data_IF_134313007435
#
_entry.id   IF_134313007435
#
_cell.length_a   1.000
_cell.length_b   1.000
_cell.length_c   1.000
_cell.angle_alpha   90.00
_cell.angle_beta   90.00
_cell.angle_gamma   90.00
#
_symmetry.space_group_name_H-M   'P 1'
#
loop_
_entity.id
_entity.type
_entity.pdbx_description
1 polymer ?
#
# COMPACT_ATOMS: atom_id res chain seq x y z
N UNK A 1 36.58 -52.20 -1.33
CA UNK A 1 36.91 -50.71 -2.11
C UNK A 1 35.51 -50.01 -2.94
N UNK A 2 35.21 -50.78 -4.01
CA UNK A 2 34.22 -49.94 -4.82
C UNK A 2 32.90 -49.70 -4.08
N UNK A 3 32.45 -50.10 -2.82
CA UNK A 3 31.00 -49.61 -1.86
C UNK A 3 31.45 -48.66 -1.58
N UNK A 4 32.84 -47.94 -1.11
CA UNK A 4 33.35 -46.84 -0.57
C UNK A 4 33.45 -45.63 -1.40
N UNK A 5 33.35 -45.43 -2.55
CA UNK A 5 33.30 -44.92 -3.52
C UNK A 5 32.39 -44.69 -4.30
N UNK A 6 31.12 -45.56 -4.44
CA UNK A 6 29.86 -45.47 -4.51
C UNK A 6 29.11 -44.59 -3.19
N UNK A 7 29.46 -44.88 -2.53
CA UNK A 7 29.05 -44.00 -1.20
C UNK A 7 29.37 -42.99 -1.30
N UNK A 8 30.71 -42.18 -1.95
CA UNK A 8 31.08 -40.97 -1.91
C UNK A 8 30.68 -40.32 -3.18
N UNK A 9 30.17 -40.66 -4.13
CA UNK A 9 29.55 -40.30 -5.55
C UNK A 9 28.38 -39.81 -5.08
N UNK A 10 27.33 -40.88 -4.45
CA UNK A 10 26.11 -40.69 -3.37
C UNK A 10 26.27 -39.49 -2.86
N UNK A 11 27.40 -39.35 -2.09
CA UNK A 11 27.36 -38.11 -1.37
C UNK A 11 27.67 -37.01 -1.55
N UNK A 12 28.47 -36.79 -2.91
CA UNK A 12 29.32 -35.83 -3.66
C UNK A 12 27.71 -35.12 -4.52
N UNK A 13 26.85 -36.28 -5.05
CA UNK A 13 26.06 -35.65 -5.87
C UNK A 13 24.85 -35.67 -5.23
N UNK A 14 24.77 -35.85 -3.24
CA UNK A 14 23.82 -35.18 -2.41
C UNK A 14 24.18 -34.35 -2.07
N UNK A 15 25.33 -34.06 -1.41
CA UNK A 15 26.24 -32.60 -1.74
C UNK A 15 26.31 -31.43 -2.53
N UNK A 16 26.57 -31.98 -3.60
CA UNK A 16 26.26 -30.88 -4.84
C UNK A 16 24.52 -30.74 -5.05
N UNK A 17 24.01 -30.99 -4.71
CA UNK A 17 22.46 -31.12 -4.81
C UNK A 17 21.91 -30.10 -3.83
N UNK A 18 22.94 -30.38 -2.27
CA UNK A 18 22.46 -29.43 -1.64
C UNK A 18 23.28 -27.98 -1.88
N UNK A 19 24.30 -27.62 -2.28
CA UNK A 19 25.36 -26.56 -3.00
C UNK A 19 24.26 -25.84 -4.16
N UNK A 20 23.53 -26.83 -4.80
CA UNK A 20 22.56 -25.71 -6.21
C UNK A 20 21.46 -25.86 -5.14
N UNK A 21 21.12 -26.30 -3.87
CA UNK A 21 19.62 -25.43 -3.27
C UNK A 21 20.36 -24.11 -2.86
N UNK A 22 21.23 -23.56 -2.45
CA UNK A 22 22.09 -23.04 -1.55
C UNK A 22 22.10 -21.81 -1.71
N UNK A 23 21.92 -21.96 -3.83
CA UNK A 23 22.51 -21.00 -4.39
C UNK A 23 21.95 -20.71 -5.90
N UNK A 24 20.59 -20.91 -5.66
CA UNK A 24 19.44 -21.17 -7.14
C UNK A 24 18.84 -19.35 -7.36
N UNK A 25 19.52 -19.05 -8.61
CA UNK A 25 19.20 -18.18 -9.28
C UNK A 25 18.09 -18.16 -10.82
N UNK A 26 17.73 -17.77 -11.14
CA UNK A 26 17.27 -17.85 -12.28
C UNK A 26 17.78 -17.34 -13.35
N UNK A 27 18.29 -17.73 -14.51
CA UNK A 27 19.09 -16.77 -15.26
C UNK A 27 18.10 -16.34 -16.36
N UNK A 28 17.71 -14.85 -16.60
CA UNK A 28 16.17 -14.70 -17.44
C UNK A 28 17.21 -13.95 -18.16
N UNK A 29 17.21 -14.35 -19.97
CA UNK A 29 18.07 -13.43 -21.26
C UNK A 29 17.25 -12.76 -21.55
N UNK A 30 17.20 -11.70 -21.79
CA UNK A 30 16.76 -9.71 -22.62
C UNK A 30 17.85 -9.55 -23.74
N UNK A 31 17.47 -9.29 -24.83
CA UNK A 31 18.22 -8.35 -25.98
C UNK A 31 19.37 -7.51 -25.52
N UNK A 32 18.16 -6.55 -24.58
CA UNK A 32 18.75 -5.39 -23.95
C UNK A 32 18.62 -5.56 -22.22
N UNK A 33 19.19 -5.02 -21.40
CA UNK A 33 18.94 -4.76 -20.07
C UNK A 33 18.31 -3.34 -19.96
N UNK A 34 17.46 -3.34 -19.19
CA UNK A 34 17.25 -1.56 -18.98
C UNK A 34 16.58 -1.61 -17.33
N UNK A 35 16.16 -0.98 -16.49
CA UNK A 35 15.51 -0.52 -15.68
C UNK A 35 14.71 -1.15 -15.36
N UNK A 36 13.40 -1.27 -16.52
CA UNK A 36 12.47 -1.33 -16.52
C UNK A 36 12.04 -2.65 -16.04
N UNK A 37 13.17 -3.76 -17.39
CA UNK A 37 12.94 -5.29 -16.98
C UNK A 37 13.65 -5.50 -15.55
N UNK A 38 14.98 -4.42 -15.01
CA UNK A 38 15.41 -5.36 -13.80
C UNK A 38 14.69 -4.72 -12.73
N UNK A 39 13.57 -3.86 -12.73
CA UNK A 39 13.02 -3.26 -11.42
C UNK A 39 11.46 -4.85 -11.63
N UNK A 40 11.06 -4.73 -13.11
CA UNK A 40 10.02 -6.20 -12.69
C UNK A 40 9.99 -7.39 -12.42
N UNK A 41 11.17 -7.74 -12.80
CA UNK A 41 11.47 -8.61 -12.45
C UNK A 41 12.20 -8.97 -10.99
N UNK A 42 12.82 -7.90 -10.46
CA UNK A 42 13.08 -7.69 -8.88
C UNK A 42 11.78 -7.79 -8.20
N UNK A 43 10.78 -7.31 -8.79
CA UNK A 43 9.30 -7.84 -8.15
C UNK A 43 8.94 -9.27 -8.08
N UNK A 44 8.62 -9.61 -9.68
CA UNK A 44 8.45 -11.10 -9.78
C UNK A 44 9.24 -11.90 -9.09
N UNK A 45 10.29 -11.94 -9.39
CA UNK A 45 11.61 -13.38 -8.97
C UNK A 45 11.70 -13.02 -7.09
N UNK A 46 12.26 -11.46 -6.69
CA UNK A 46 12.70 -11.41 -5.46
C UNK A 46 11.32 -11.01 -4.42
N UNK A 47 10.42 -10.05 -4.76
CA UNK A 47 9.80 -10.12 -3.59
C UNK A 47 8.71 -10.70 -4.01
N UNK A 48 8.08 -11.28 -5.08
CA UNK A 48 6.76 -11.86 -4.83
C UNK A 48 7.07 -13.52 -4.57
N UNK A 49 8.54 -13.74 -5.40
CA UNK A 49 8.41 -15.76 -5.38
C UNK A 49 9.67 -16.05 -4.45
N UNK A 50 10.51 -14.96 -4.04
CA UNK A 50 11.22 -14.81 -2.81
C UNK A 50 12.50 -15.94 -3.71
N UNK A 51 13.06 -15.91 -4.84
CA UNK A 51 14.00 -16.32 -5.59
C UNK A 51 14.94 -15.51 -6.38
N UNK A 52 16.10 -15.59 -6.01
CA UNK A 52 16.79 -14.80 -7.56
C UNK A 52 17.49 -14.96 -8.34
N UNK A 53 17.50 -13.77 -9.23
CA UNK A 53 17.92 -13.89 -10.56
C UNK A 53 19.17 -13.24 -11.12
N UNK A 54 19.09 -13.41 -12.56
CA UNK A 54 20.47 -12.85 -13.08
C UNK A 54 19.31 -12.67 -14.49
N UNK A 55 19.74 -11.14 -14.81
CA UNK A 55 19.71 -10.75 -16.30
C UNK A 55 21.22 -11.34 -17.34
N UNK A 56 20.88 -11.46 -18.48
CA UNK A 56 21.78 -11.97 -19.29
C UNK A 56 21.67 -10.80 -20.90
N UNK A 57 21.93 -10.38 -21.73
CA UNK A 57 22.42 -9.99 -22.71
C UNK A 57 23.21 -11.04 -23.58
N UNK A 58 24.05 -11.74 -23.12
CA UNK A 58 24.68 -12.74 -23.89
C UNK A 58 24.14 -14.25 -24.30
N UNK A 59 23.68 -14.51 -25.42
CA UNK A 59 23.00 -15.57 -25.98
C UNK A 59 23.67 -16.45 -26.03
N UNK A 60 24.83 -16.66 -26.00
CA UNK A 60 25.38 -17.85 -25.55
C UNK A 60 25.63 -18.28 -24.42
N UNK A 61 25.83 -17.19 -23.19
CA UNK A 61 26.33 -17.60 -22.03
C UNK A 61 24.85 -18.40 -21.18
N UNK A 62 23.00 -17.93 -21.97
CA UNK A 62 22.21 -18.05 -21.94
C UNK A 62 21.88 -19.59 -22.05
N UNK A 63 22.44 -19.79 -23.34
CA UNK A 63 22.26 -21.30 -24.12
C UNK A 63 23.03 -22.74 -23.45
N UNK A 64 24.32 -22.01 -22.94
CA UNK A 64 25.20 -23.00 -22.23
C UNK A 64 25.06 -22.91 -20.97
N UNK A 65 24.41 -21.91 -20.31
CA UNK A 65 24.00 -22.27 -18.62
C UNK A 65 23.01 -23.02 -18.09
N UNK A 66 23.84 -23.88 -17.30
CA UNK A 66 22.70 -25.35 -16.34
C UNK A 66 21.70 -24.72 -15.51
N UNK A 67 21.51 -23.24 -14.73
CA UNK A 67 20.82 -23.12 -14.49
C UNK A 67 19.53 -22.80 -14.89
N UNK A 68 17.82 -22.79 -13.90
CA UNK A 68 17.05 -22.43 -14.43
C UNK A 68 17.15 -21.31 -15.61
N UNK A 69 16.05 -21.67 -16.49
CA UNK A 69 16.48 -20.19 -17.25
C UNK A 69 14.83 -19.70 -17.95
N UNK A 70 14.89 -18.32 -18.24
CA UNK A 70 13.65 -18.02 -19.03
C UNK A 70 14.55 -16.90 -20.35
N UNK A 71 13.61 -17.66 -21.42
CA UNK A 71 13.88 -16.29 -22.70
C UNK A 71 13.01 -15.46 -21.83
N UNK A 72 13.36 -14.44 -22.05
CA UNK A 72 12.77 -12.49 -22.30
C UNK A 72 12.50 -11.89 -23.28
N UNK A 73 12.40 -12.50 -24.73
CA UNK A 73 12.90 -11.91 -26.19
C UNK A 73 11.66 -12.16 -27.16
N UNK A 74 11.81 -11.20 -28.63
CA UNK A 74 11.41 -11.69 -29.46
C UNK A 74 11.70 -12.58 -30.07
N UNK A 75 12.87 -13.39 -29.82
CA UNK A 75 13.57 -14.48 -30.56
C UNK A 75 12.69 -16.11 -29.70
N UNK A 76 12.29 -16.72 -30.30
CA UNK A 76 11.86 -18.29 -29.67
C UNK A 76 12.83 -19.17 -29.30
N UNK A 77 13.36 -19.91 -28.41
CA UNK A 77 13.94 -20.40 -27.99
C UNK A 77 13.37 -22.16 -27.59
N UNK A 78 13.90 -23.35 -28.51
CA UNK A 78 12.99 -24.35 -28.43
C UNK A 78 13.13 -25.37 -27.06
N UNK A 79 12.56 -25.61 -26.51
CA UNK A 79 12.52 -26.52 -24.83
C UNK A 79 13.13 -25.09 -24.21
N UNK A 80 12.49 -24.13 -23.89
CA UNK A 80 12.84 -23.10 -22.65
C UNK A 80 11.38 -22.41 -22.84
N UNK A 81 11.38 -21.66 -21.55
CA UNK A 81 10.17 -21.01 -21.41
C UNK A 81 10.69 -19.73 -21.53
N UNK A 82 9.47 -19.34 -22.65
CA UNK A 82 9.86 -18.47 -23.67
C UNK A 82 8.57 -16.65 -23.39
N UNK A 83 9.16 -15.89 -22.75
CA UNK A 83 7.84 -14.64 -22.62
C UNK A 83 8.26 -13.73 -23.77
N UNK A 84 7.48 -13.04 -23.74
CA UNK A 84 7.42 -11.82 -25.15
C UNK A 84 7.84 -10.79 -24.41
N UNK A 85 8.89 -9.57 -24.68
CA UNK A 85 9.19 -8.33 -24.57
C UNK A 85 8.35 -6.98 -25.29
N UNK A 86 7.50 -6.36 -24.37
CA UNK A 86 6.83 -5.33 -24.78
C UNK A 86 7.68 -4.32 -24.76
N UNK A 87 7.52 -3.05 -25.77
CA UNK A 87 8.17 -2.01 -26.08
C UNK A 87 8.50 -1.20 -24.85
N UNK A 88 7.44 -1.27 -23.94
CA UNK A 88 7.09 -0.61 -22.91
C UNK A 88 8.60 -0.65 -21.92
N UNK A 89 8.57 -2.16 -21.80
CA UNK A 89 9.66 -2.41 -21.02
C UNK A 89 11.69 -1.94 -21.57
N UNK A 90 11.37 -1.51 -22.58
CA UNK A 90 12.52 -0.88 -22.79
C UNK A 90 13.27 0.02 -23.57
N UNK A 91 11.85 1.27 -23.65
CA UNK A 91 11.67 2.16 -23.94
C UNK A 91 12.66 3.10 -22.55
N UNK A 92 13.17 4.33 -23.01
CA UNK A 92 13.39 4.97 -21.55
C UNK A 92 12.11 6.30 -21.38
N UNK A 93 11.51 6.35 -22.21
CA UNK A 93 10.48 7.66 -22.13
C UNK A 93 9.04 7.27 -21.83
N UNK A 94 8.22 8.26 -21.56
CA UNK A 94 6.68 8.00 -21.47
C UNK A 94 6.47 8.09 -22.54
N UNK A 95 5.59 6.89 -22.87
CA UNK A 95 4.47 7.37 -24.69
C UNK A 95 2.82 6.97 -24.13
N UNK A 96 1.90 8.04 -24.60
CA UNK A 96 1.17 8.48 -24.76
C UNK A 96 0.48 7.42 -25.10
N UNK A 97 0.76 6.66 -25.97
CA UNK A 97 -0.61 5.81 -26.72
C UNK A 97 -0.06 4.27 -26.66
N UNK A 98 0.17 3.76 -25.09
CA UNK A 98 0.15 2.65 -24.92
C UNK A 98 -0.89 2.57 -24.61
N UNK A 99 -1.25 0.39 -25.43
CA UNK A 99 -2.62 0.33 -25.29
C UNK A 99 -2.21 -0.86 -24.16
N UNK A 100 -3.07 -0.96 -23.63
CA UNK A 100 -2.40 -2.37 -22.25
C UNK A 100 -3.15 -3.38 -23.12
N UNK A 101 -4.11 -3.33 -23.83
CA UNK A 101 -4.79 -4.78 -23.94
C UNK A 101 -3.84 -5.19 -24.94
N UNK A 102 -2.89 -5.09 -26.06
CA UNK A 102 -2.38 -5.45 -26.35
C UNK A 102 -0.84 -6.15 -25.87
N UNK A 103 -0.42 -5.29 -24.33
CA UNK A 103 0.61 -5.71 -23.63
C UNK A 103 0.63 -6.91 -23.16
N UNK A 104 1.42 -7.83 -23.12
CA UNK A 104 2.04 -9.08 -22.66
C UNK A 104 2.18 -8.99 -21.09
N UNK A 105 2.09 -9.87 -20.64
CA UNK A 105 1.99 -10.71 -18.91
C UNK A 105 3.34 -9.48 -17.91
N UNK A 106 4.34 -9.55 -18.59
CA UNK A 106 5.51 -8.92 -18.21
C UNK A 106 5.36 -7.30 -17.89
N UNK A 107 4.66 -6.99 -19.53
CA UNK A 107 4.48 -5.75 -19.86
C UNK A 107 3.20 -5.11 -18.97
N UNK A 108 2.22 -6.05 -18.78
CA UNK A 108 0.74 -5.62 -18.16
C UNK A 108 1.45 -4.89 -16.57
N UNK A 109 2.11 -6.20 -15.55
CA UNK A 109 2.85 -5.62 -14.12
C UNK A 109 3.87 -4.81 -14.26
N UNK A 110 4.45 -4.36 -15.23
CA UNK A 110 5.31 -3.42 -14.86
C UNK A 110 3.95 -2.11 -15.26
N UNK A 111 2.96 -2.04 -16.22
CA UNK A 111 2.27 -0.63 -16.20
C UNK A 111 1.39 -0.76 -14.94
N UNK A 112 0.71 -1.63 -14.40
CA UNK A 112 0.71 -1.56 -13.15
C UNK A 112 1.21 -1.06 -11.67
N UNK A 113 1.90 -1.24 -11.50
CA UNK A 113 3.30 -1.17 -10.79
C UNK A 113 3.62 0.30 -10.50
N UNK A 114 4.31 0.34 -11.87
CA UNK A 114 4.85 1.56 -12.46
C UNK A 114 3.80 2.90 -12.19
N UNK A 115 2.21 2.84 -12.14
CA UNK A 115 1.32 3.61 -12.18
C UNK A 115 1.40 3.72 -13.47
N UNK A 116 1.62 3.92 -15.12
CA UNK A 116 1.86 4.31 -16.40
C UNK A 116 0.80 4.65 -16.41
N UNK A 117 -0.19 4.53 -16.01
CA UNK A 117 -1.65 5.48 -16.57
C UNK A 117 -1.71 6.62 -15.93
N UNK A 118 -1.18 7.07 -15.05
CA UNK A 118 -1.54 7.97 -14.21
C UNK A 118 -0.77 9.06 -14.50
N UNK A 119 0.38 8.68 -15.43
CA UNK A 119 1.81 9.54 -15.85
C UNK A 119 0.93 10.38 -17.55
N UNK A 120 -0.14 9.68 -17.92
CA UNK A 120 -0.27 9.99 -19.09
C UNK A 120 -2.08 10.23 -19.18
N UNK A 121 -2.63 10.30 -18.17
CA UNK A 121 -3.89 10.21 -17.25
C UNK A 121 -4.21 11.99 -18.06
N UNK A 122 -5.91 11.99 -18.76
CA UNK A 122 -5.80 13.16 -18.95
C UNK A 122 -6.80 14.27 -17.42
N UNK A 123 -7.05 15.38 -17.76
CA UNK A 123 -7.36 16.18 -16.26
C UNK A 123 -8.92 15.68 -16.55
N UNK A 124 -9.61 14.99 -17.20
CA UNK A 124 -11.22 14.50 -16.95
C UNK A 124 -11.08 13.06 -16.18
N UNK A 125 -9.51 12.29 -16.13
CA UNK A 125 -9.66 11.12 -15.24
C UNK A 125 -9.49 11.49 -13.94
N UNK A 126 -9.40 12.93 -13.38
CA UNK A 126 -9.25 13.33 -12.49
C UNK A 126 -10.48 13.55 -11.55
N UNK A 127 -10.84 13.43 -10.37
CA UNK A 127 -12.06 14.45 -9.50
C UNK A 127 -11.47 15.90 -8.90
N UNK A 128 -12.16 16.69 -8.75
CA UNK A 128 -12.26 18.04 -8.38
C UNK A 128 -11.43 17.98 -6.97
N UNK A 129 -11.33 16.79 -6.70
CA UNK A 129 -9.60 16.91 -5.47
C UNK A 129 -8.13 16.58 -6.39
N UNK A 130 -7.80 16.20 -7.56
CA UNK A 130 -6.88 15.89 -8.64
C UNK A 130 -6.44 14.62 -8.25
N UNK A 131 -7.75 13.84 -7.49
CA UNK A 131 -7.60 12.28 -7.54
C UNK A 131 -8.14 11.63 -8.74
N UNK A 132 -6.60 10.40 -9.05
CA UNK A 132 -7.02 9.57 -10.18
C UNK A 132 -8.82 8.83 -9.88
N UNK A 133 -9.65 8.87 -10.83
CA UNK A 133 -10.34 8.12 -10.89
C UNK A 133 -10.59 6.57 -11.68
N UNK A 134 -9.34 6.55 -12.14
CA UNK A 134 -9.03 5.27 -13.05
C UNK A 134 -9.61 5.26 -14.89
N UNK A 135 -9.08 4.30 -15.14
CA UNK A 135 -9.42 3.96 -16.39
C UNK A 135 -10.50 2.73 -16.67
N UNK A 136 -10.63 2.50 -18.13
CA UNK A 136 -12.00 1.06 -18.05
C UNK A 136 -10.86 -0.47 -18.17
N UNK A 137 -10.10 -0.28 -17.06
CA UNK A 137 -9.40 -1.16 -16.13
C UNK A 137 -10.32 -2.25 -15.41
N UNK A 138 -9.95 -3.59 -15.38
CA UNK A 138 -10.92 -4.34 -13.69
C UNK A 138 -9.53 -3.70 -13.10
N UNK A 139 -10.29 -2.91 -11.48
CA UNK A 139 -9.85 -2.85 -10.64
C UNK A 139 -10.09 -3.75 -9.35
N UNK A 140 -10.88 -4.67 -9.87
CA UNK A 140 -11.77 -5.71 -8.58
C UNK A 140 -10.67 -6.81 -8.46
N UNK A 141 -9.73 -6.63 -9.00
CA UNK A 141 -8.54 -8.16 -8.66
C UNK A 141 -7.14 -7.86 -8.71
N UNK A 142 -6.41 -8.69 -7.71
CA UNK A 142 -4.60 -8.28 -8.06
C UNK A 142 -4.15 -8.99 -9.07
N UNK A 143 -4.30 -8.31 -10.33
CA UNK A 143 -3.95 -9.09 -11.58
C UNK A 143 -2.54 -9.48 -11.64
N UNK A 144 -1.80 -8.32 -10.87
CA UNK A 144 -0.13 -8.33 -10.81
C UNK A 144 0.27 -9.35 -10.13
N UNK A 145 -0.61 -10.00 -9.09
CA UNK A 145 -0.58 -11.19 -7.98
C UNK A 145 -0.74 -12.19 -9.09
N UNK A 146 -1.80 -11.99 -9.41
CA UNK A 146 -2.07 -13.44 -10.05
C UNK A 146 -1.50 -13.68 -11.32
N UNK A 147 -0.81 -12.53 -12.42
CA UNK A 147 0.02 -13.33 -13.31
C UNK A 147 1.27 -13.43 -12.70
N UNK A 148 1.85 -13.32 -11.76
CA UNK A 148 3.02 -13.43 -10.79
C UNK A 148 2.93 -15.22 -10.84
N UNK A 149 1.81 -15.12 -9.64
CA UNK A 149 1.34 -16.95 -9.57
C UNK A 149 1.42 -17.94 -10.93
N UNK A 150 0.95 -17.21 -11.82
CA UNK A 150 1.03 -18.58 -12.81
C UNK A 150 2.31 -18.43 -13.57
N UNK A 151 3.08 -17.26 -13.61
CA UNK A 151 4.55 -17.15 -13.97
C UNK A 151 5.16 -18.49 -13.32
N UNK A 152 5.50 -18.33 -12.23
CA UNK A 152 5.29 -19.27 -10.70
C UNK A 152 4.92 -20.74 -11.20
N UNK A 153 3.70 -21.02 -11.66
CA UNK A 153 3.54 -22.11 -12.12
C UNK A 153 4.32 -22.61 -13.15
N UNK A 154 4.62 -22.04 -14.57
CA UNK A 154 4.89 -22.27 -15.71
C UNK A 154 6.68 -22.46 -15.55
N UNK A 155 7.18 -21.67 -14.28
CA UNK A 155 8.73 -22.32 -14.33
C UNK A 155 8.54 -23.47 -13.33
N UNK A 156 7.55 -23.73 -12.34
CA UNK A 156 7.54 -25.20 -11.66
C UNK A 156 7.13 -26.26 -12.48
N UNK A 157 5.86 -25.82 -13.94
CA UNK A 157 6.17 -27.14 -14.50
C UNK A 157 7.16 -27.89 -15.55
N UNK A 158 8.20 -26.98 -15.56
CA UNK A 158 9.78 -27.21 -16.34
C UNK A 158 10.68 -27.34 -15.32
N UNK A 159 10.76 -27.00 -13.98
CA UNK A 159 11.61 -26.68 -13.25
C UNK A 159 11.13 -27.38 -12.07
N UNK A 160 10.90 -28.90 -11.62
CA UNK A 160 10.13 -29.03 -10.52
C UNK A 160 10.59 -28.72 -9.38
N UNK A 161 11.65 -28.92 -9.08
CA UNK A 161 12.65 -28.96 -8.10
C UNK A 161 13.11 -27.33 -7.41
N UNK A 162 12.71 -26.57 -7.84
CA UNK A 162 12.48 -24.82 -7.67
C UNK A 162 11.69 -24.66 -6.32
N UNK A 163 12.29 -23.80 -4.98
CA UNK A 163 11.44 -23.46 -4.15
C UNK A 163 10.99 -22.31 -4.73
N UNK A 164 10.11 -21.63 -4.20
CA UNK A 164 9.49 -20.01 -3.63
C UNK A 164 9.59 -20.02 -2.39
N UNK A 165 8.99 -18.97 -2.09
CA UNK A 165 9.12 -18.55 -0.68
C UNK A 165 7.62 -18.63 -0.80
N UNK A 166 6.97 -19.50 0.71
CA UNK A 166 6.00 -19.38 0.96
C UNK A 166 5.16 -18.31 1.62
N UNK A 167 4.09 -18.08 0.75
CA UNK A 167 3.58 -16.52 1.13
C UNK A 167 2.29 -16.47 2.03
N UNK A 168 2.11 -15.71 2.92
CA UNK A 168 1.23 -15.69 3.62
C UNK A 168 -0.01 -14.73 3.96
N UNK A 169 -1.02 -15.02 3.85
CA UNK A 169 -1.87 -13.57 3.94
C UNK A 169 -1.56 -12.82 4.97
N UNK A 170 -1.93 -11.20 4.84
CA UNK A 170 -1.26 -10.73 5.97
C UNK A 170 -2.52 -9.60 5.81
N UNK A 171 -3.14 -9.05 7.31
CA UNK A 171 -3.58 -7.77 6.83
C UNK A 171 -3.37 -7.02 8.06
N UNK A 172 -3.08 -5.75 7.52
CA UNK A 172 -3.00 -4.38 8.32
C UNK A 172 -3.92 -3.32 8.42
N UNK A 173 -4.85 -2.64 9.67
CA UNK A 173 -5.27 -2.10 9.53
C UNK A 173 -4.56 -0.65 9.64
N UNK A 174 -5.71 0.21 9.23
CA UNK A 174 -4.95 1.58 9.11
C UNK A 174 -5.79 2.78 9.45
N UNK A 175 -5.47 3.69 10.56
CA UNK A 175 -6.69 4.29 10.86
C UNK A 175 -6.42 6.34 10.95
N UNK A 176 -6.47 6.91 10.27
CA UNK A 176 -6.17 8.52 9.85
C UNK A 176 -6.80 8.95 10.73
N UNK A 177 -5.74 9.73 11.59
CA UNK A 177 -6.48 10.81 12.48
C UNK A 177 -6.61 12.25 12.35
N UNK A 178 -7.57 12.79 11.66
CA UNK A 178 -7.94 14.00 11.18
C UNK A 178 -8.42 15.11 12.72
N UNK A 179 -9.35 14.04 13.47
CA UNK A 179 -9.35 14.14 15.01
C UNK A 179 -9.19 13.52 16.14
N UNK A 180 -8.13 13.80 16.74
CA UNK A 180 -8.38 13.03 18.10
C UNK A 180 -9.47 13.13 19.20
N UNK A 181 -9.86 14.58 19.23
CA UNK A 181 -10.82 14.72 20.03
C UNK A 181 -12.41 15.39 19.22
N UNK A 182 -13.71 15.42 19.97
CA UNK A 182 -14.54 16.15 19.08
C UNK A 182 -14.62 17.44 19.77
N UNK A 183 -14.53 17.16 21.14
CA UNK A 183 -14.53 17.90 22.29
C UNK A 183 -13.49 18.77 23.56
N UNK A 184 -12.72 17.53 23.67
CA UNK A 184 -11.44 17.66 24.78
C UNK A 184 -10.12 17.80 24.01
N UNK A 185 -9.77 19.16 24.73
CA UNK A 185 -8.34 19.26 24.63
C UNK A 185 -7.94 20.10 23.28
N UNK A 186 -9.56 21.05 23.08
CA UNK A 186 -9.58 22.23 21.64
C UNK A 186 -9.58 23.73 22.46
N UNK A 187 -8.96 24.26 22.03
CA UNK A 187 -8.36 25.80 22.44
C UNK A 187 -10.29 25.95 23.01
N UNK A 188 -10.36 27.30 24.23
CA UNK A 188 -11.31 27.42 24.81
C UNK A 188 -12.27 28.61 24.15
N UNK A 189 -11.81 28.88 23.18
CA UNK A 189 -12.92 29.94 21.76
C UNK A 189 -13.84 29.17 21.16
N UNK A 190 -13.14 27.99 20.98
CA UNK A 190 -13.95 26.58 19.90
C UNK A 190 -14.83 26.10 20.75
N UNK A 191 -14.34 25.43 21.97
CA UNK A 191 -15.29 24.92 22.88
C UNK A 191 -16.79 25.72 23.40
N UNK A 192 -16.51 27.38 23.76
CA UNK A 192 -17.44 28.15 24.12
C UNK A 192 -18.12 28.14 22.35
N UNK A 193 -17.45 28.56 21.61
CA UNK A 193 -18.27 29.10 20.17
C UNK A 193 -19.14 27.29 19.75
N UNK A 194 -18.70 26.26 19.95
CA UNK A 194 -19.28 25.12 20.16
C UNK A 194 -20.32 24.74 20.42
N UNK A 195 -20.70 25.34 22.12
CA UNK A 195 -21.66 25.61 23.01
C UNK A 195 -22.63 26.27 22.34
N UNK A 196 -22.47 27.88 22.37
CA UNK A 196 -23.02 28.69 22.10
C UNK A 196 -23.81 28.53 20.50
N UNK A 197 -23.40 28.03 19.70
CA UNK A 197 -23.93 27.45 18.47
C UNK A 197 -24.95 26.12 18.77
N UNK A 198 -24.61 25.59 19.96
CA UNK A 198 -25.92 24.56 19.72
C UNK A 198 -26.92 25.09 20.52
N UNK A 199 -26.98 25.98 21.78
CA UNK A 199 -28.23 26.75 22.07
C UNK A 199 -28.62 27.73 21.16
N UNK A 200 -28.37 28.93 20.44
CA UNK A 200 -28.61 28.82 19.21
C UNK A 200 -29.67 28.54 18.43
N UNK A 201 -29.17 27.24 17.83
CA UNK A 201 -29.93 26.12 17.65
C UNK A 201 -30.93 25.41 18.14
N UNK A 202 -31.20 25.40 19.48
CA UNK A 202 -32.13 24.89 20.66
C UNK A 202 -31.52 23.18 20.38
N UNK A 203 -30.08 22.90 20.39
CA UNK A 203 -30.07 21.51 20.34
C UNK A 203 -29.31 21.15 21.64
N UNK A 204 -30.42 20.94 22.73
CA UNK A 204 -29.96 20.93 24.23
C UNK A 204 -29.16 19.55 24.29
N UNK A 205 -29.70 18.75 23.80
CA UNK A 205 -29.65 17.62 24.00
C UNK A 205 -27.77 17.86 23.87
N UNK A 206 -27.04 17.68 22.35
CA UNK A 206 -25.58 17.36 21.97
C UNK A 206 -25.26 19.00 23.23
N UNK A 207 -25.93 19.86 23.72
CA UNK A 207 -25.40 20.68 24.48
C UNK A 207 -25.06 20.11 25.55
N UNK A 208 -25.59 19.20 26.49
CA UNK A 208 -25.78 18.44 27.47
C UNK A 208 -24.46 17.34 27.38
N UNK A 209 -24.80 16.65 26.58
CA UNK A 209 -23.24 15.48 26.18
C UNK A 209 -21.99 16.05 25.69
N UNK A 210 -22.30 17.87 25.57
CA UNK A 210 -20.59 18.09 25.49
C UNK A 210 -20.19 18.78 26.64
N UNK A 211 -21.12 18.86 27.48
CA UNK A 211 -20.50 19.97 28.86
C UNK A 211 -20.54 18.38 30.06
N UNK A 212 -20.94 17.28 29.93
CA UNK A 212 -20.25 15.79 30.24
C UNK A 212 -19.21 15.55 30.00
N UNK A 213 -19.21 15.56 28.61
CA UNK A 213 -17.55 14.78 28.21
C UNK A 213 -16.42 16.67 28.89
N UNK A 214 -16.58 17.12 28.39
CA UNK A 214 -15.85 18.25 29.09
C UNK A 214 -15.84 18.21 30.47
N UNK A 215 -16.31 17.59 31.08
CA UNK A 215 -16.29 17.19 32.77
C UNK A 215 -15.94 16.22 32.68
N UNK A 216 -15.40 15.30 32.13
CA UNK A 216 -14.99 14.06 32.62
C UNK A 216 -16.06 12.81 32.61
N UNK A 217 -17.52 13.28 32.82
CA UNK A 217 -18.38 12.40 32.87
C UNK A 217 -19.01 11.39 32.49
N UNK A 218 -18.37 11.87 30.99
CA UNK A 218 -18.49 10.43 29.47
C UNK A 218 -17.38 10.65 28.55
N UNK A 219 -16.95 9.52 28.24
CA UNK A 219 -15.74 9.32 27.20
C UNK A 219 -15.88 10.58 26.11
N UNK A 220 -15.03 11.02 25.25
CA UNK A 220 -15.17 11.74 24.53
C UNK A 220 -15.74 11.34 23.07
N UNK A 221 -16.23 10.95 22.41
CA UNK A 221 -17.05 10.53 21.05
C UNK A 221 -15.60 10.00 20.27
N UNK A 222 -14.57 10.83 19.92
CA UNK A 222 -13.83 10.74 19.18
C UNK A 222 -12.17 9.90 19.92
N UNK A 223 -12.31 9.52 21.11
CA UNK A 223 -11.64 9.20 21.64
C UNK A 223 -11.53 7.72 21.73
N UNK A 224 -11.41 6.59 20.34
CA UNK A 224 -11.65 5.32 20.19
C UNK A 224 -10.27 4.86 20.27
N UNK A 225 -9.06 5.09 20.93
CA UNK A 225 -8.03 4.61 21.03
C UNK A 225 -7.74 3.29 21.51
N UNK A 226 -8.23 3.05 22.88
CA UNK A 226 -8.29 2.35 23.86
C UNK A 226 -8.84 0.60 23.37
N UNK A 227 -10.43 1.38 22.82
CA UNK A 227 -11.19 0.46 21.97
C UNK A 227 -10.72 -0.51 20.42
N UNK A 228 -9.74 0.53 19.95
CA UNK A 228 -9.32 0.20 18.48
C UNK A 228 -7.89 -1.29 19.00
N UNK A 229 -7.02 -0.70 20.64
CA UNK A 229 -5.81 -1.26 21.09
C UNK A 229 -6.25 -2.62 20.94
N UNK A 230 -7.32 -2.57 22.20
CA UNK A 230 -7.81 -4.19 22.49
C UNK A 230 -8.08 -4.82 21.25
N UNK A 231 -8.94 -4.48 20.43
CA UNK A 231 -9.28 -4.74 19.22
C UNK A 231 -8.23 -6.00 18.21
N UNK A 232 -6.80 -4.44 18.27
CA UNK A 232 -5.16 -5.22 17.82
C UNK A 232 -4.76 -6.00 18.44
N UNK A 233 -5.15 -5.86 19.38
CA UNK A 233 -4.26 -7.19 20.53
C UNK A 233 -4.70 -8.62 20.03
N UNK A 234 -6.42 -8.61 20.45
CA UNK A 234 -7.42 -9.55 20.58
C UNK A 234 -7.00 -10.49 19.29
N UNK A 235 -6.67 -9.81 18.11
CA UNK A 235 -7.04 -10.53 16.90
C UNK A 235 -5.20 -10.52 16.34
N UNK A 236 -4.46 -9.93 16.87
CA UNK A 236 -2.79 -9.78 16.53
C UNK A 236 -3.06 -9.14 14.97
N UNK A 237 -3.35 -8.18 14.75
CA UNK A 237 -3.25 -7.33 13.87
C UNK A 237 -2.62 -6.06 13.74
N UNK A 238 -2.14 -6.11 12.69
CA UNK A 238 -0.74 -4.94 12.83
C UNK A 238 -1.77 -3.57 12.35
N UNK A 239 -1.46 -2.98 13.07
CA UNK A 239 -2.29 -1.49 13.66
C UNK A 239 -1.29 0.11 12.90
N UNK A 240 -1.89 0.67 12.05
CA UNK A 240 -1.07 1.63 11.81
C UNK A 240 -1.14 3.56 11.47
N UNK A 241 -1.58 3.91 12.50
CA UNK A 241 -2.12 5.83 12.35
C UNK A 241 -1.19 6.83 11.75
N UNK A 242 -1.88 7.45 11.35
CA UNK A 242 -1.49 8.56 10.01
C UNK A 242 -2.02 9.78 11.15
N UNK A 243 -1.02 10.77 11.30
CA UNK A 243 -1.65 12.02 12.09
C UNK A 243 -1.49 12.77 11.36
N UNK A 244 -2.69 13.71 11.12
CA UNK A 244 -2.61 15.35 10.50
C UNK A 244 -1.83 16.54 11.44
N UNK A 245 -1.05 16.78 11.11
CA UNK A 245 -0.54 18.08 12.13
C UNK A 245 0.08 19.44 10.81
N UNK A 246 -1.04 19.10 9.91
CA UNK A 246 -1.02 20.39 8.98
C UNK A 246 -1.47 21.74 10.32
N UNK A 247 -1.28 23.06 9.42
CA UNK A 247 -1.84 24.49 9.39
C UNK A 247 -3.45 24.33 9.70
N UNK A 248 -3.94 24.71 10.38
CA UNK A 248 -5.78 24.65 9.93
C UNK A 248 -6.25 25.47 8.62
N UNK A 249 -7.23 24.71 7.87
CA UNK A 249 -7.66 25.07 6.56
C UNK A 249 -8.69 24.95 6.63
N UNK A 250 -9.74 25.02 5.45
CA UNK A 250 -10.98 24.76 5.01
C UNK A 250 -10.86 23.42 5.28
N UNK A 251 -10.22 22.66 4.99
CA UNK A 251 -9.54 20.95 4.72
C UNK A 251 -9.31 20.41 6.06
N UNK A 252 -8.57 21.03 6.44
CA UNK A 252 -7.91 20.65 7.75
C UNK A 252 -8.36 21.47 9.04
N UNK A 253 -8.75 20.38 10.15
CA UNK A 253 -8.93 21.13 10.92
C UNK A 253 -8.80 20.39 12.26
N UNK A 254 -7.56 19.71 12.22
CA UNK A 254 -7.20 19.17 13.19
C UNK A 254 -6.13 20.36 14.34
N UNK A 255 -6.09 19.60 15.38
CA UNK A 255 -5.27 19.88 16.79
C UNK A 255 -3.98 20.60 16.31
N UNK A 256 -3.43 21.56 17.09
CA UNK A 256 -2.12 22.46 16.93
C UNK A 256 -1.48 21.04 17.43
N UNK A 257 -0.23 20.93 16.71
CA UNK A 257 0.83 19.71 17.49
C UNK A 257 1.43 20.28 18.14
N UNK A 258 1.39 21.22 18.80
CA UNK A 258 1.94 22.08 19.93
C UNK A 258 1.18 21.20 21.20
N UNK A 259 -0.01 20.91 20.91
CA UNK A 259 -0.92 20.23 21.83
C UNK A 259 -0.22 19.26 22.67
N UNK A 260 -0.26 19.40 24.03
CA UNK A 260 0.36 18.44 24.71
C UNK A 260 -0.50 17.05 25.02
N UNK A 261 -1.59 17.47 24.84
CA UNK A 261 -2.18 15.67 25.26
C UNK A 261 -2.04 15.38 23.84
N UNK A 262 -2.48 15.60 22.42
CA UNK A 262 -2.22 15.42 21.59
C UNK A 262 -0.90 14.45 21.52
N UNK A 263 0.45 15.25 21.65
CA UNK A 263 1.58 14.76 21.90
C UNK A 263 1.90 13.68 22.65
N UNK A 264 1.04 13.65 23.76
CA UNK A 264 0.98 12.87 24.65
C UNK A 264 0.73 10.94 23.97
N UNK A 265 -0.94 11.00 23.15
CA UNK A 265 -1.37 10.13 22.71
C UNK A 265 -1.02 10.12 21.63
N UNK A 266 0.14 10.40 20.90
CA UNK A 266 0.58 10.61 19.54
C UNK A 266 1.55 8.95 20.34
N UNK A 267 2.57 9.81 21.25
CA UNK A 267 3.82 9.04 21.67
C UNK A 267 3.10 7.61 22.44
N UNK A 268 1.63 7.24 23.46
CA UNK A 268 1.65 6.59 23.93
C UNK A 268 0.82 5.62 22.67
N UNK A 269 0.52 5.91 21.24
CA UNK A 269 0.12 4.95 20.59
C UNK A 269 1.50 4.69 20.19
N UNK A 270 2.22 5.10 19.36
CA UNK A 270 3.91 4.63 19.19
C UNK A 270 4.18 2.94 20.32
N UNK A 271 3.63 3.18 21.51
CA UNK A 271 4.48 1.51 22.15
C UNK A 271 3.22 0.12 21.77
N UNK A 272 2.23 0.24 20.98
CA UNK A 272 1.19 -0.73 20.67
C UNK A 272 0.99 -0.88 19.14
N UNK A 273 0.84 0.52 18.27
CA UNK A 273 1.00 0.52 16.99
C UNK A 273 2.34 1.32 16.58
N UNK A 274 2.21 1.74 14.59
CA UNK A 274 2.98 2.11 14.15
C UNK A 274 2.34 3.54 13.93
N UNK A 275 2.80 4.58 13.97
CA UNK A 275 2.80 6.10 13.81
C UNK A 275 3.39 6.55 12.38
N UNK A 276 2.55 7.07 11.38
CA UNK A 276 3.30 7.81 10.25
C UNK A 276 2.43 9.39 10.05
N UNK A 277 2.62 10.05 9.64
CA UNK A 277 2.30 11.71 8.86
C UNK A 277 1.16 11.41 8.04
N UNK A 278 0.04 12.08 8.04
CA UNK A 278 -0.94 12.30 7.23
C UNK A 278 -0.60 13.89 6.70
N UNK A 279 0.18 13.99 5.83
CA UNK A 279 0.68 15.58 5.49
C UNK A 279 -0.72 16.03 4.87
N UNK A 280 -0.75 17.54 4.88
CA UNK A 280 -2.22 18.18 5.35
C UNK A 280 -2.82 18.62 3.67
N UNK A 281 -3.88 18.50 3.18
CA UNK A 281 -4.62 18.61 2.07
C UNK A 281 -3.49 19.63 1.16
N UNK A 282 -3.27 20.50 1.89
CA UNK A 282 -2.45 21.96 1.13
C UNK A 282 -1.12 21.52 0.95
N UNK A 283 -0.45 20.50 1.51
CA UNK A 283 1.16 20.31 1.61
C UNK A 283 1.60 19.42 0.08
N UNK A 284 0.48 19.03 -0.43
CA UNK A 284 0.61 18.45 -2.13
C UNK A 284 0.47 19.51 -2.92
N UNK A 285 0.71 20.88 -2.70
CA UNK A 285 0.55 21.32 -3.48
C UNK A 285 2.17 22.50 -2.90
N UNK A 286 2.75 22.55 -2.00
CA UNK A 286 3.45 23.56 -1.32
C UNK A 286 4.41 22.65 -0.17
N UNK A 287 6.29 21.94 -0.82
CA UNK A 287 6.92 21.16 -0.43
C UNK A 287 7.14 21.56 1.16
N UNK A 288 7.39 23.12 0.87
CA UNK A 288 7.38 23.47 2.64
C UNK A 288 6.81 23.01 3.70
N UNK A 289 5.57 23.22 3.52
CA UNK A 289 4.65 22.56 4.29
C UNK A 289 4.74 20.89 4.68
N UNK A 290 4.73 20.12 3.73
CA UNK A 290 5.11 18.93 3.80
C UNK A 290 6.56 18.63 4.89
N UNK A 291 7.08 19.42 4.44
CA UNK A 291 8.67 18.97 5.07
C UNK A 291 8.51 19.67 6.08
N UNK A 292 7.73 20.47 6.91
CA UNK A 292 7.71 20.79 8.02
C UNK A 292 6.55 20.27 8.87
N UNK A 293 5.31 19.49 8.34
CA UNK A 293 4.17 18.73 9.27
C UNK A 293 5.27 17.77 9.20
N UNK A 294 6.31 16.89 8.48
CA UNK A 294 7.31 15.91 9.10
C UNK A 294 7.63 16.02 10.20
N UNK A 295 8.59 17.46 10.27
CA UNK A 295 9.48 17.41 11.01
C UNK A 295 8.41 17.97 12.32
N UNK A 296 7.15 18.27 12.48
CA UNK A 296 6.27 18.37 13.23
C UNK A 296 6.32 17.18 14.55
N UNK A 297 5.98 15.61 13.55
CA UNK A 297 5.81 14.70 14.43
C UNK A 297 7.32 14.09 14.47
N UNK A 298 8.38 14.40 13.87
CA UNK A 298 8.98 14.01 14.27
C UNK A 298 10.35 14.90 15.54
N UNK A 299 9.42 16.00 16.06
CA UNK A 299 9.75 16.63 17.47
C UNK A 299 9.07 16.05 18.54
N UNK A 300 7.59 15.83 17.69
CA UNK A 300 6.83 14.85 19.02
C UNK A 300 7.35 13.22 19.10
N UNK A 301 8.02 13.19 18.78
CA UNK A 301 7.80 11.55 19.00
C UNK A 301 9.71 11.33 19.03
N UNK A 302 10.50 12.45 18.97
CA UNK A 302 11.67 12.89 19.02
C UNK A 302 12.46 11.26 18.63
N UNK A 303 12.05 10.86 16.85
CA UNK A 303 12.78 10.29 16.27
C UNK A 303 12.44 10.50 14.45
N UNK A 304 13.13 9.81 13.59
CA UNK A 304 12.91 10.24 12.58
C UNK A 304 11.31 9.39 11.97
N UNK A 305 10.70 10.12 11.30
CA UNK A 305 9.29 9.66 10.30
C UNK A 305 9.61 9.00 9.46
N UNK A 306 9.15 7.83 8.82
CA UNK A 306 9.71 7.33 7.74
C UNK A 306 8.36 7.23 6.50
N UNK A 307 6.80 7.09 7.35
CA UNK A 307 5.89 6.22 6.97
C UNK A 307 4.69 7.35 6.52
N UNK A 308 4.14 7.45 5.65
CA UNK A 308 3.41 8.38 5.49
C UNK A 308 2.06 8.49 4.92
N UNK A 309 1.29 8.54 4.58
CA UNK A 309 -0.60 8.62 3.74
C UNK A 309 -0.72 9.95 3.91
N UNK A 310 -1.22 10.29 2.54
CA UNK A 310 -1.55 11.64 1.94
C UNK A 310 -3.19 12.12 2.83
N UNK A 311 -2.87 13.24 2.95
CA UNK A 311 -5.07 13.25 3.42
C UNK A 311 -5.73 13.85 2.19
N UNK A 312 -6.71 13.24 1.98
CA UNK A 312 -7.88 13.42 0.73
C UNK A 312 -7.31 11.89 0.15
N UNK A 313 -6.37 10.96 0.20
CA UNK A 313 -5.51 10.36 -1.27
C UNK A 313 -4.99 11.04 -1.87
N UNK A 314 -4.68 12.07 -1.89
CA UNK A 314 -3.97 13.07 -3.07
C UNK A 314 -2.45 12.85 -3.33
N UNK A 315 -3.04 12.38 -4.46
CA UNK A 315 -1.00 11.67 -4.93
C UNK A 315 -1.28 12.18 -6.58
N UNK A 316 -0.04 12.88 -6.90
CA UNK A 316 0.20 13.55 -8.08
C UNK A 316 1.55 12.96 -7.90
N UNK A 317 1.67 11.96 -9.43
CA UNK A 317 2.72 11.57 -9.83
C UNK A 317 3.59 12.42 -10.86
N UNK A 318 5.02 12.62 -10.74
CA UNK A 318 5.93 12.00 -9.89
C UNK A 318 5.98 12.77 -8.20
N UNK A 319 5.52 14.43 -8.31
CA UNK A 319 5.59 15.29 -7.23
C UNK A 319 5.77 14.74 -6.36
N UNK A 320 4.52 13.68 -5.51
CA UNK A 320 4.22 13.73 -4.47
C UNK A 320 5.32 12.80 -3.71
N UNK A 321 5.67 11.93 -4.98
CA UNK A 321 6.22 10.43 -3.82
C UNK A 321 7.97 11.40 -4.05
N UNK A 322 8.75 12.13 -4.81
CA UNK A 322 9.32 12.35 -4.82
C UNK A 322 9.77 13.45 -3.57
N UNK A 323 8.58 14.59 -3.19
CA UNK A 323 8.71 14.57 -2.04
C UNK A 323 9.01 14.29 -0.82
N UNK A 324 8.00 13.42 -0.55
CA UNK A 324 8.12 12.11 0.16
C UNK A 324 9.82 11.29 0.44
N UNK A 325 10.52 11.32 -0.70
CA UNK A 325 11.57 10.85 -0.55
C UNK A 325 12.37 11.90 -0.01
N UNK A 326 12.44 12.87 -0.53
CA UNK A 326 13.45 14.04 -0.45
C UNK A 326 13.27 14.35 1.09
N UNK A 327 12.38 13.93 1.61
CA UNK A 327 12.07 14.26 3.31
C UNK A 327 12.26 12.77 4.47
N UNK A 328 12.81 11.94 3.47
CA UNK A 328 13.05 10.70 4.44
C UNK A 328 11.97 9.55 4.64
N UNK A 329 10.65 9.44 3.56
CA UNK A 329 9.88 8.93 4.21
C UNK A 329 10.24 7.55 3.11
N UNK A 330 9.90 6.30 3.74
CA UNK A 330 10.53 5.58 2.80
C UNK A 330 8.88 4.63 2.52
N UNK A 331 7.91 4.27 3.44
CA UNK A 331 6.35 4.01 3.15
C UNK A 331 5.57 4.81 3.03
N UNK A 332 4.78 4.53 1.75
CA UNK A 332 3.90 5.32 1.73
C UNK A 332 2.55 4.53 1.42
N UNK A 333 1.55 5.00 2.15
CA UNK A 333 0.29 4.10 2.15
C UNK A 333 -0.87 4.66 1.53
N UNK A 334 -0.69 5.30 0.57
CA UNK A 334 -1.71 6.36 0.06
C UNK A 334 -2.19 5.97 -1.34
N UNK A 335 -1.57 4.76 -2.05
CA UNK A 335 -2.28 4.20 -3.18
C UNK A 335 -3.93 3.41 -3.02
N UNK A 336 -4.83 3.83 -3.25
CA UNK A 336 -6.17 3.05 -3.07
C UNK A 336 -7.01 4.18 -3.98
N UNK A 337 -8.32 3.68 -3.92
CA UNK A 337 -9.27 4.72 -4.54
C UNK A 337 -10.60 5.38 -3.72
N UNK A 338 -10.69 6.73 -3.55
CA UNK A 338 -11.75 7.43 -2.79
C UNK A 338 -13.07 6.88 -3.22
N UNK A 339 -13.14 6.65 -4.44
CA UNK A 339 -14.95 6.67 -4.94
C UNK A 339 -15.37 5.03 -4.88
N UNK A 340 -14.25 4.28 -4.87
CA UNK A 340 -14.13 3.19 -4.94
C UNK A 340 -13.78 1.73 -4.35
N UNK A 341 -13.95 0.71 -4.29
CA UNK A 341 -13.06 -0.14 -3.44
C UNK A 341 -12.50 -0.95 -4.67
N UNK A 342 -11.09 -1.32 -4.78
CA UNK A 342 -10.74 -2.64 -5.00
C UNK A 342 -8.98 -2.18 -5.35
N UNK A 343 -8.05 -2.42 -6.47
CA UNK A 343 -6.57 -2.33 -6.17
C UNK A 343 -6.12 -1.75 -7.22
N UNK A 344 -6.38 -0.37 -6.73
CA UNK A 344 -5.50 0.53 -7.28
C UNK A 344 -4.48 0.48 -8.47
N UNK A 345 -3.65 -0.40 -8.11
CA UNK A 345 -2.06 -1.10 -8.50
C UNK A 345 -1.69 -2.17 -8.89
N UNK A 346 -2.89 -2.54 -8.89
CA UNK A 346 -3.25 -4.00 -9.58
C UNK A 346 -2.70 -4.95 -8.81
N UNK A 347 -2.10 -4.84 -7.52
CA UNK A 347 -1.88 -5.57 -6.54
C UNK A 347 -2.25 -5.38 -4.61
N UNK A 348 -1.81 -6.48 -4.37
CA UNK A 348 -2.28 -6.45 -3.01
C UNK A 348 -0.82 -6.50 -2.19
N UNK A 349 0.55 -6.92 -2.94
CA UNK A 349 1.84 -6.92 -2.31
C UNK A 349 2.52 -5.69 -2.46
N UNK A 350 2.89 -5.61 -1.26
CA UNK A 350 3.75 -3.69 -1.35
C UNK A 350 4.66 -3.89 -2.01
N UNK A 351 5.22 -2.85 -2.79
CA UNK A 351 6.34 -2.76 -3.71
C UNK A 351 7.16 -1.21 -3.88
N UNK A 352 8.06 -1.55 -4.77
CA UNK A 352 8.89 -0.71 -4.85
C UNK A 352 8.20 0.48 -5.79
N UNK A 353 8.17 1.74 -5.45
CA UNK A 353 8.28 2.87 -6.64
C UNK A 353 8.76 2.72 -7.77
N UNK A 354 8.66 2.60 -8.78
CA UNK A 354 8.96 3.33 -10.23
C UNK A 354 9.02 4.35 -10.87
N UNK A 355 9.71 5.31 -10.87
CA UNK A 355 9.79 6.68 -10.68
C UNK A 355 9.82 6.96 -12.33
N UNK A 356 8.57 7.23 -13.43
CA UNK A 356 8.88 6.94 -14.62
C UNK A 356 8.89 8.39 -15.13
N UNK A 357 9.04 9.17 -14.55
CA UNK A 357 10.02 10.43 -14.99
C UNK A 357 11.20 10.54 -14.88
N UNK A 358 11.90 9.53 -14.38
CA UNK A 358 13.65 8.93 -13.83
C UNK A 358 13.94 8.02 -14.76
N UNK A 359 12.94 7.58 -14.92
CA UNK A 359 13.13 5.73 -15.31
C UNK A 359 13.89 4.45 -14.54
N UNK A 360 13.23 4.93 -12.48
CA UNK A 360 14.57 4.23 -11.52
C UNK A 360 13.55 3.86 -10.95
N UNK A 361 13.72 2.55 -10.34
CA UNK A 361 13.42 2.00 -9.63
C UNK A 361 14.14 3.31 -8.31
N UNK A 362 13.00 3.48 -6.95
CA UNK A 362 13.15 4.21 -6.19
C UNK A 362 13.38 3.55 -4.85
N UNK A 363 13.82 3.53 -3.66
CA UNK A 363 13.44 3.62 -2.17
C UNK A 363 12.01 3.55 -1.57
N UNK A 364 11.19 4.27 -1.71
CA UNK A 364 10.21 4.44 -1.47
C UNK A 364 9.26 3.07 -1.50
N UNK A 365 8.52 2.65 -0.91
CA UNK A 365 7.62 1.34 -0.90
C UNK A 365 6.48 1.70 -0.66
N UNK A 366 5.79 1.58 -1.70
CA UNK A 366 4.06 1.82 -1.60
C UNK A 366 3.34 0.46 -1.13
N UNK A 367 1.93 0.87 0.21
CA UNK A 367 1.33 -0.11 0.63
C UNK A 367 -0.62 0.41 0.26
N UNK A 368 -0.97 -0.38 -0.73
CA UNK A 368 -1.75 -0.14 -1.63
C UNK A 368 -2.75 -0.63 -0.54
N UNK A 369 -4.04 0.07 -0.56
CA UNK A 369 -5.19 -0.20 0.33
C UNK A 369 -6.37 -0.56 -0.47
N UNK A 370 -7.12 -1.30 -0.23
CA UNK A 370 -8.05 -1.86 -1.02
C UNK A 370 -9.85 -1.44 -0.76
N UNK A 371 -9.98 -1.04 0.33
CA UNK A 371 -11.08 -0.51 0.72
C UNK A 371 -11.55 0.97 2.55
N UNK A 372 -11.97 1.99 2.28
CA UNK A 372 -12.41 2.93 2.57
C UNK A 372 -13.62 3.02 3.54
N UNK A 373 -13.93 3.81 4.66
CA UNK A 373 -15.02 3.42 5.22
C UNK A 373 -16.01 4.39 4.67
N UNK A 374 -15.24 5.83 4.65
CA UNK A 374 -15.80 7.13 3.83
C UNK A 374 -16.56 6.35 2.34
N UNK A 375 -15.28 5.78 1.50
CA UNK A 375 -15.61 5.04 0.38
C UNK A 375 -17.22 4.38 0.18
N UNK A 376 -17.16 3.36 0.81
CA UNK A 376 -18.09 2.36 1.04
C UNK A 376 -19.41 3.16 1.76
N UNK A 377 -19.22 4.08 2.51
CA UNK A 377 -21.00 4.49 3.03
C UNK A 377 -21.19 5.85 2.01
N UNK A 378 -20.38 6.81 1.74
CA UNK A 378 -20.76 7.97 1.30
C UNK A 378 -20.60 8.17 -0.38
N UNK A 379 -19.68 7.35 -0.86
CA UNK A 379 -19.36 7.23 -2.51
C UNK A 379 -20.12 6.37 -3.02
N UNK A 380 -19.73 4.95 -2.28
CA UNK A 380 -20.93 3.60 -2.73
C UNK A 380 -21.88 3.34 -2.07
N UNK A 381 -22.74 4.33 -0.75
CA UNK A 381 -23.76 4.74 -0.20
C UNK A 381 -24.06 3.23 -0.45
N UNK A 382 -23.29 2.32 0.34
CA UNK A 382 -23.47 1.05 0.92
C UNK A 382 -24.37 1.14 2.42
N UNK A 383 -25.25 0.16 2.24
CA UNK A 383 -25.48 -0.41 3.56
C UNK A 383 -24.30 -0.91 4.76
N UNK A 384 -24.72 -1.09 5.85
CA UNK A 384 -23.66 -1.69 6.93
C UNK A 384 -23.48 -3.51 6.29
N UNK A 385 -24.66 -4.17 6.22
CA UNK A 385 -24.68 -5.53 5.10
C UNK A 385 -23.70 -5.48 3.86
N UNK A 386 -24.13 -4.76 2.90
CA UNK A 386 -23.53 -5.09 1.69
C UNK A 386 -21.48 -4.40 2.28
N UNK A 387 -21.60 -3.51 2.77
CA UNK A 387 -20.24 -3.06 2.91
C UNK A 387 -19.34 -4.35 3.34
N UNK A 388 -19.84 -4.81 4.42
CA UNK A 388 -19.45 -6.14 5.44
C UNK A 388 -19.07 -7.01 4.39
N UNK A 389 -20.66 -7.57 3.46
CA UNK A 389 -20.08 -8.27 2.18
C UNK A 389 -18.63 -8.46 1.07
N UNK A 390 -19.06 -6.93 0.61
CA UNK A 390 -17.72 -6.19 -0.27
C UNK A 390 -16.24 -6.54 0.46
N UNK A 391 -16.47 -6.13 1.72
CA UNK A 391 -14.73 -6.26 2.54
C UNK A 391 -14.23 -7.63 2.51
N UNK A 392 -15.75 -8.95 2.53
CA UNK A 392 -15.60 -10.20 2.91
C UNK A 392 -15.00 -10.54 1.74
N UNK A 393 -15.72 -10.31 0.46
CA UNK A 393 -14.85 -10.20 -1.25
C UNK A 393 -13.75 -9.66 -1.18
N UNK A 394 -13.61 -8.87 -0.56
CA UNK A 394 -12.44 -7.98 -1.40
C UNK A 394 -11.19 -8.96 -0.01
N UNK A 395 -11.23 -9.46 0.91
CA UNK A 395 -10.46 -10.04 1.48
C UNK A 395 -10.39 -11.59 1.34
N UNK A 396 -11.55 -12.28 0.81
CA UNK A 396 -11.40 -13.35 -0.20
C UNK A 396 -10.06 -13.51 -0.87
N UNK A 397 -10.75 -12.19 -2.41
CA UNK A 397 -9.42 -12.17 -2.74
C UNK A 397 -8.10 -12.17 -2.88
N UNK A 398 -7.82 -11.47 -1.63
CA UNK A 398 -6.21 -11.24 -0.95
C UNK A 398 -5.74 -12.28 -0.51
N UNK A 399 -6.58 -13.62 0.15
CA UNK A 399 -6.70 -14.86 0.84
C UNK A 399 -6.18 -15.63 -0.37
N UNK A 400 -6.59 -15.65 -1.51
CA UNK A 400 -6.49 -16.10 -2.63
C UNK A 400 -5.16 -16.28 -3.35
N UNK A 401 -4.50 -14.71 -2.96
CA UNK A 401 -2.96 -14.64 -3.81
C UNK A 401 -2.54 -14.86 -2.34
N UNK A 402 -2.14 -14.97 -1.40
CA UNK A 402 -1.63 -14.55 0.34
C UNK A 402 -1.12 -13.30 0.11
N UNK A 403 -1.69 -12.19 -0.14
CA UNK A 403 -1.73 -10.97 -0.52
C UNK A 403 -1.63 -10.25 1.14
N UNK A 404 -1.20 -9.04 1.16
CA UNK A 404 -1.50 -8.26 1.92
C UNK A 404 -3.07 -7.31 2.04
N UNK A 405 -3.93 -7.55 3.00
CA UNK A 405 -5.28 -6.78 2.98
C UNK A 405 -4.88 -5.81 3.80
N UNK A 406 -5.11 -4.27 3.71
CA UNK A 406 -5.24 -3.35 3.71
C UNK A 406 -6.29 -2.39 3.33
N UNK A 407 -6.78 -2.07 4.93
CA UNK A 407 -7.84 -0.96 4.84
C UNK A 407 -8.10 0.47 5.06
N UNK A 408 -8.73 1.76 5.20
CA UNK A 408 -8.43 2.56 5.84
C UNK A 408 -9.98 2.93 6.36
N UNK A 409 -10.02 3.36 8.12
CA UNK A 409 -10.71 3.88 8.43
C UNK A 409 -10.38 5.03 9.38
N UNK A 410 -11.79 5.89 9.68
CA UNK A 410 -11.65 7.04 10.97
C UNK A 410 -11.92 6.45 11.81
N UNK A 411 -11.20 6.33 12.98
CA UNK A 411 -12.01 6.19 14.38
C UNK A 411 -12.93 7.65 15.01
N UNK A 412 -13.13 8.33 14.20
CA UNK A 412 -13.66 9.87 14.35
C UNK A 412 -14.90 9.07 13.69
N UNK A 413 -15.53 8.10 12.77
CA UNK A 413 -16.27 8.14 11.86
C UNK A 413 -17.61 6.69 12.58
N UNK A 414 -16.77 6.63 13.95
CA UNK A 414 -17.64 5.44 14.77
C UNK A 414 -18.82 5.98 15.68
N UNK A 415 -18.85 7.27 15.74
CA UNK A 415 -20.49 7.62 16.25
C UNK A 415 -20.96 8.56 15.42
N UNK A 416 -22.04 9.07 16.39
CA UNK A 416 -23.59 9.63 15.21
C UNK A 416 -24.21 8.68 14.48
N UNK A 417 -23.84 9.59 13.05
CA UNK A 417 -24.31 9.50 11.52
C UNK A 417 -23.99 8.06 11.37
N UNK A 418 -22.48 7.71 11.83
CA UNK A 418 -22.35 6.36 11.83
C UNK A 418 -21.91 5.16 12.96
N UNK A 419 -22.74 5.64 13.60
CA UNK A 419 -22.78 4.49 14.90
C UNK A 419 -22.90 3.18 14.88
N UNK A 420 -23.86 3.20 13.27
CA UNK A 420 -23.84 1.63 12.93
C UNK A 420 -22.61 1.26 12.14
N UNK A 421 -21.71 1.89 11.66
CA UNK A 421 -20.68 1.82 10.75
C UNK A 421 -19.83 1.24 11.70
N UNK A 422 -19.72 0.65 13.45
CA UNK A 422 -19.08 -0.23 13.76
C UNK A 422 -18.93 -1.42 13.73
N UNK A 423 -19.92 -1.88 13.56
CA UNK A 423 -19.82 -3.33 13.00
C UNK A 423 -19.51 -3.25 11.46
N UNK A 424 -19.29 -2.72 10.83
CA UNK A 424 -18.73 -2.75 9.57
C UNK A 424 -16.81 -2.68 10.25
N UNK A 425 -16.53 -2.02 11.02
CA UNK A 425 -15.21 -2.11 11.15
C UNK A 425 -14.77 -3.18 11.60
N UNK A 426 -15.62 -4.13 13.22
CA UNK A 426 -15.62 -5.03 13.61
C UNK A 426 -15.28 -6.33 12.71
N UNK A 427 -16.17 -6.14 11.30
CA UNK A 427 -16.09 -7.22 10.49
C UNK A 427 -14.82 -7.93 9.88
N UNK A 428 -13.87 -6.73 10.10
CA UNK A 428 -12.78 -6.78 9.17
C UNK A 428 -11.46 -7.81 9.44
N UNK A 429 -11.58 -8.04 11.14
CA UNK A 429 -11.31 -9.15 12.22
C UNK A 429 -11.75 -10.58 11.97
N UNK A 430 -12.85 -10.74 11.73
CA UNK A 430 -13.63 -12.19 11.40
C UNK A 430 -12.80 -12.71 10.32
N UNK A 431 -12.85 -14.42 10.04
CA UNK A 431 -12.43 -14.65 8.97
C UNK A 431 -13.40 -14.54 7.76
#
# INVERSE_FOLDING_TARGET
>A
MKLKEYCKLCLLLFLNQISTILNQFILIYTEQITNRIEYIFDFIMRDFSGIDFKLTSNKEDFLNSNSPKINFSNHFFDNEINFQVDDVLIENGIQNDVDYNNLKEVGKCFYWLSRYEEYISKPHQFDNHNRFLGSDLDYSKPIVDQISLEIQKIILEKYPLLQFKKREFRQINTHDVDFSWKYLNKPFYETMGSLGKKVLKGNFSEFKKQLRVLNHREVDPYSKFDYLKKLAEKHNIETVFFWLLGDKTEFDRNLNWKNKEQANLIRETTEWAKVGIHPSYLSNFNNHSQALEIKRLENVLNKKVTISRQHFIKLNFPSTYQQLLINGIKEDFTIGFAHRTGFRAGTSTPFKWFDLSTNQQTLLTTYPFVAMDVTLRNYMKLTTEEAILELKRLKQITKDVNGTFITLFHQSNFEEEWSDWKVVYESIFND
#
